data_IF_601448552661
#
_entry.id   IF_601448552661
#
_cell.length_a   1.000
_cell.length_b   1.000
_cell.length_c   1.000
_cell.angle_alpha   90.00
_cell.angle_beta   90.00
_cell.angle_gamma   90.00
#
_symmetry.space_group_name_H-M   'P 1'
#
loop_
_entity.id
_entity.type
_entity.pdbx_description
1 polymer ?
#
# COMPACT_ATOMS: atom_id res chain seq x y z
N UNK A 1 17.88 41.64 -32.88
CA UNK A 1 17.64 40.67 -33.59
C UNK A 1 19.05 39.61 -33.47
N UNK A 2 18.90 38.23 -33.10
CA UNK A 2 19.77 37.40 -32.98
C UNK A 2 20.14 36.46 -33.97
N UNK A 3 21.58 37.30 -34.70
CA UNK A 3 21.92 36.69 -35.78
C UNK A 3 22.57 35.39 -35.77
N UNK A 4 21.81 34.37 -36.45
CA UNK A 4 21.95 32.89 -37.09
C UNK A 4 23.86 32.79 -37.04
N UNK A 5 24.66 33.33 -37.85
CA UNK A 5 26.12 33.70 -37.40
C UNK A 5 26.81 33.82 -36.76
N UNK A 6 26.57 34.60 -35.62
CA UNK A 6 27.07 34.36 -34.06
C UNK A 6 26.92 32.98 -33.31
N UNK A 7 25.70 32.66 -33.36
CA UNK A 7 25.10 31.17 -33.30
C UNK A 7 25.83 30.26 -33.22
N UNK A 8 26.72 30.14 -34.92
CA UNK A 8 26.95 28.88 -35.29
C UNK A 8 28.81 29.13 -34.90
N UNK A 9 29.07 30.21 -34.81
CA UNK A 9 30.56 30.64 -34.20
C UNK A 9 30.66 30.46 -32.77
N UNK A 10 30.20 30.91 -32.05
CA UNK A 10 29.79 30.41 -30.28
C UNK A 10 29.86 28.31 -30.43
N UNK A 11 28.53 27.84 -31.21
CA UNK A 11 28.52 26.61 -31.01
C UNK A 11 29.78 25.77 -31.71
N UNK A 12 30.79 26.62 -32.50
CA UNK A 12 31.88 25.94 -32.86
C UNK A 12 33.29 25.66 -32.36
N UNK A 13 32.84 26.02 -30.70
CA UNK A 13 33.88 26.68 -30.15
C UNK A 13 33.97 25.49 -29.26
N UNK A 14 35.15 24.40 -29.25
CA UNK A 14 35.24 23.21 -28.32
C UNK A 14 34.96 23.22 -27.09
N UNK A 15 34.73 24.53 -26.14
CA UNK A 15 34.45 24.58 -24.68
C UNK A 15 33.36 24.25 -24.47
N UNK A 16 32.25 25.13 -25.01
CA UNK A 16 30.83 25.11 -25.65
C UNK A 16 30.18 23.63 -25.78
N UNK A 17 30.80 22.76 -26.66
CA UNK A 17 30.32 22.33 -26.80
C UNK A 17 30.64 20.52 -25.72
N UNK A 18 31.52 21.21 -25.27
CA UNK A 18 32.46 20.43 -23.91
C UNK A 18 31.13 20.59 -23.11
N UNK A 19 30.98 21.91 -22.64
CA UNK A 19 30.17 22.40 -21.33
C UNK A 19 28.51 21.62 -21.49
N UNK A 20 27.95 21.46 -23.19
CA UNK A 20 26.98 21.03 -23.42
C UNK A 20 26.54 19.15 -23.33
N UNK A 21 27.84 18.93 -23.95
CA UNK A 21 27.99 17.26 -23.37
C UNK A 21 27.87 17.24 -21.95
N UNK A 22 28.92 17.68 -21.26
CA UNK A 22 28.43 18.15 -19.86
C UNK A 22 27.36 18.00 -19.33
N UNK A 23 27.13 18.87 -19.43
CA UNK A 23 25.10 19.21 -19.19
C UNK A 23 24.64 18.13 -19.55
N UNK A 24 24.47 17.47 -20.57
CA UNK A 24 23.58 16.83 -21.36
C UNK A 24 23.62 15.34 -20.36
N UNK A 25 24.86 15.60 -20.32
CA UNK A 25 25.80 13.84 -19.24
C UNK A 25 25.02 14.30 -17.35
N UNK A 26 24.96 15.26 -17.13
CA UNK A 26 24.87 15.75 -15.82
C UNK A 26 22.66 15.54 -15.72
N UNK A 27 22.09 16.32 -16.73
CA UNK A 27 20.72 16.14 -16.88
C UNK A 27 19.89 15.12 -17.32
N UNK A 28 20.87 13.83 -18.23
CA UNK A 28 20.35 12.89 -18.90
C UNK A 28 20.57 11.51 -17.89
N UNK A 29 22.10 11.88 -17.35
CA UNK A 29 22.73 10.59 -17.20
C UNK A 29 22.58 10.29 -14.85
N UNK A 30 22.30 11.62 -14.50
CA UNK A 30 22.46 11.84 -12.99
C UNK A 30 20.86 11.98 -12.08
N UNK A 31 20.26 11.37 -12.99
CA UNK A 31 18.89 10.18 -11.85
C UNK A 31 17.67 11.69 -12.01
N UNK A 32 17.55 12.46 -12.44
CA UNK A 32 16.41 12.96 -13.31
C UNK A 32 15.51 11.81 -13.84
N UNK A 33 15.10 11.16 -13.65
CA UNK A 33 14.57 9.90 -14.07
C UNK A 33 13.16 10.19 -13.76
N UNK A 34 12.16 10.91 -14.26
CA UNK A 34 10.77 11.30 -14.41
C UNK A 34 10.05 10.12 -13.90
N UNK A 35 10.66 9.29 -14.38
CA UNK A 35 9.92 7.45 -14.22
C UNK A 35 10.19 7.30 -12.85
N UNK A 36 10.97 7.21 -12.41
CA UNK A 36 11.32 6.91 -10.91
C UNK A 36 10.91 7.76 -10.25
N UNK A 37 10.64 9.05 -10.34
CA UNK A 37 9.98 9.92 -9.33
C UNK A 37 8.47 9.61 -9.50
N UNK A 38 7.83 9.39 -10.44
CA UNK A 38 6.35 8.52 -10.31
C UNK A 38 6.09 7.58 -10.17
N UNK A 39 7.08 6.16 -9.82
CA UNK A 39 7.04 5.21 -9.33
C UNK A 39 7.13 5.66 -7.91
N UNK A 40 8.18 6.08 -7.13
CA UNK A 40 8.20 6.75 -6.08
C UNK A 40 6.70 7.18 -5.35
N UNK A 41 6.57 8.40 -5.92
CA UNK A 41 4.74 8.87 -5.49
C UNK A 41 3.87 7.62 -5.46
N UNK A 42 4.08 6.54 -6.38
CA UNK A 42 3.13 5.75 -6.63
C UNK A 42 2.98 4.89 -4.91
N UNK A 43 4.19 4.20 -4.70
CA UNK A 43 4.72 3.72 -3.71
C UNK A 43 4.26 4.76 -2.18
N UNK A 44 4.63 5.68 -2.51
CA UNK A 44 4.30 6.55 -1.21
C UNK A 44 2.37 6.74 -0.92
N UNK A 45 1.66 6.84 -2.16
CA UNK A 45 0.22 6.86 -1.78
C UNK A 45 -0.10 5.10 -1.74
N UNK A 46 0.81 4.59 -1.80
CA UNK A 46 -0.21 2.90 -1.58
C UNK A 46 0.57 2.82 0.11
N UNK A 47 1.71 3.05 0.61
CA UNK A 47 2.17 3.30 2.29
C UNK A 47 1.05 3.58 2.58
N UNK A 48 0.64 5.12 2.26
CA UNK A 48 -0.21 6.00 3.13
C UNK A 48 -2.29 5.60 3.28
N UNK A 49 -1.95 4.41 1.93
CA UNK A 49 -3.61 4.06 2.00
C UNK A 49 -3.87 2.92 3.00
N UNK A 50 -2.37 2.16 3.03
CA UNK A 50 -2.07 1.09 3.84
C UNK A 50 -2.53 1.26 5.30
N UNK A 51 -1.39 2.64 5.70
CA UNK A 51 -1.68 3.25 6.79
C UNK A 51 -2.79 3.60 7.07
N UNK A 52 -3.88 4.25 6.68
CA UNK A 52 -5.03 4.29 6.67
C UNK A 52 -6.18 3.31 6.74
N UNK A 53 -5.82 2.43 5.81
CA UNK A 53 -6.66 1.10 6.49
C UNK A 53 -6.24 0.10 7.74
N UNK A 54 -4.83 0.29 8.12
CA UNK A 54 -4.91 -0.04 9.16
C UNK A 54 -5.57 0.71 10.54
N UNK A 55 -5.12 1.80 10.61
CA UNK A 55 -5.84 2.69 11.46
C UNK A 55 -7.43 2.64 11.91
N UNK A 56 -8.18 2.51 10.63
CA UNK A 56 -9.69 2.08 10.56
C UNK A 56 -9.67 0.97 11.52
N UNK A 57 -9.13 0.21 10.81
CA UNK A 57 -9.08 -1.36 11.53
C UNK A 57 -9.16 -1.84 12.67
N UNK A 58 -7.91 -1.11 13.26
CA UNK A 58 -7.54 -0.76 14.69
C UNK A 58 -8.25 0.08 15.54
N UNK A 59 -8.88 0.73 15.10
CA UNK A 59 -10.22 1.68 15.88
C UNK A 59 -11.58 0.95 15.56
N UNK A 60 -12.03 0.20 15.07
CA UNK A 60 -12.93 -0.71 14.60
C UNK A 60 -12.95 -1.39 15.90
N UNK A 61 -11.30 -2.48 15.74
CA UNK A 61 -10.89 -3.38 16.71
C UNK A 61 -11.38 -3.03 18.13
N UNK A 62 -10.75 -1.83 18.40
CA UNK A 62 -10.85 -1.23 20.06
C UNK A 62 -12.29 -1.09 20.44
N UNK A 63 -13.33 -0.49 19.73
CA UNK A 63 -14.57 -0.29 20.03
C UNK A 63 -15.36 -1.44 19.88
N UNK A 64 -14.32 -2.90 18.98
CA UNK A 64 -15.45 -4.47 19.49
C UNK A 64 -15.11 -4.48 21.26
N UNK A 65 -13.55 -4.28 21.07
CA UNK A 65 -13.32 -4.92 22.18
C UNK A 65 -13.09 -3.75 23.76
N UNK A 66 -13.92 -3.09 23.73
CA UNK A 66 -14.04 -1.92 24.58
C UNK A 66 -15.88 -2.28 25.08
N UNK A 67 -16.62 -2.63 23.66
CA UNK A 67 -18.28 -3.57 23.85
C UNK A 67 -18.02 -4.90 24.66
N UNK A 68 -17.45 -5.59 24.33
CA UNK A 68 -16.87 -7.00 25.33
C UNK A 68 -16.22 -7.02 26.14
N UNK A 69 -15.37 -5.74 26.87
CA UNK A 69 -14.97 -5.72 28.17
C UNK A 69 -16.22 -5.23 28.65
N UNK A 70 -17.46 -4.52 28.37
CA UNK A 70 -18.34 -4.02 29.27
C UNK A 70 -19.65 -4.97 29.46
N UNK A 71 -19.45 -5.91 28.65
CA UNK A 71 -20.86 -6.84 28.58
C UNK A 71 -20.21 -8.31 29.06
N UNK A 72 -19.91 -8.84 29.69
CA UNK A 72 -19.79 -10.53 29.86
C UNK A 72 -20.54 -11.28 29.37
N UNK A 73 -21.64 -10.95 28.79
CA UNK A 73 -22.49 -11.98 28.08
C UNK A 73 -22.15 -11.75 26.55
N UNK A 74 -21.86 -10.63 26.10
CA UNK A 74 -20.99 -10.58 24.66
C UNK A 74 -19.53 -11.07 24.34
N UNK A 75 -19.22 -11.53 25.97
CA UNK A 75 -17.91 -11.99 25.84
C UNK A 75 -18.11 -13.57 25.53
N UNK A 76 -18.72 -13.84 26.35
CA UNK A 76 -18.85 -15.31 25.93
C UNK A 76 -19.56 -15.59 24.63
N UNK A 77 -20.57 -14.81 24.32
CA UNK A 77 -20.75 -15.05 22.99
C UNK A 77 -19.51 -15.15 21.83
N UNK A 78 -19.09 -14.24 21.54
CA UNK A 78 -18.04 -13.87 21.00
C UNK A 78 -16.47 -14.95 20.96
N UNK A 79 -16.64 -15.30 22.17
CA UNK A 79 -15.65 -16.67 22.53
C UNK A 79 -16.28 -17.91 21.66
N UNK A 80 -17.54 -18.08 21.33
CA UNK A 80 -18.31 -19.53 21.24
C UNK A 80 -18.89 -19.18 19.68
N UNK A 81 -18.48 -17.93 19.36
CA UNK A 81 -19.46 -17.96 18.00
C UNK A 81 -17.70 -17.78 17.29
N UNK A 82 -16.96 -16.59 17.29
CA UNK A 82 -15.67 -16.55 16.56
C UNK A 82 -14.65 -17.10 16.53
N UNK A 83 -14.67 -17.28 18.11
CA UNK A 83 -13.15 -18.24 18.67
C UNK A 83 -13.26 -19.77 18.96
N UNK A 84 -14.68 -19.97 18.82
CA UNK A 84 -14.85 -21.35 19.02
C UNK A 84 -14.66 -22.29 19.78
N UNK A 85 -14.26 -21.25 21.19
CA UNK A 85 -13.91 -21.67 22.53
C UNK A 85 -14.65 -22.71 23.24
N UNK A 86 -14.15 -23.83 23.77
CA UNK A 86 -14.94 -24.99 24.46
C UNK A 86 -14.65 -24.65 26.04
N UNK A 87 -15.57 -25.24 26.91
CA UNK A 87 -15.36 -25.54 28.14
C UNK A 87 -14.60 -27.25 28.18
N UNK A 88 -13.73 -27.43 28.92
CA UNK A 88 -12.92 -29.12 29.21
C UNK A 88 -14.65 -29.83 29.34
N UNK A 89 -15.21 -29.53 29.65
CA UNK A 89 -16.30 -30.99 29.72
C UNK A 89 -17.69 -30.60 28.94
N UNK A 90 -17.18 -30.15 27.52
CA UNK A 90 -18.50 -29.98 26.24
C UNK A 90 -18.19 -30.45 25.45
N UNK A 91 -18.87 -31.37 24.96
CA UNK A 91 -18.85 -32.19 23.46
C UNK A 91 -19.54 -31.34 22.43
N UNK A 92 -18.97 -31.16 21.34
CA UNK A 92 -19.42 -29.88 20.47
C UNK A 92 -19.71 -30.52 19.05
N UNK A 93 -20.89 -30.99 18.72
CA UNK A 93 -21.01 -31.65 17.49
C UNK A 93 -21.26 -30.70 16.53
N UNK A 94 -20.69 -30.44 15.16
CA UNK A 94 -21.05 -29.51 14.15
C UNK A 94 -21.74 -30.60 12.78
N UNK A 95 -22.92 -30.35 12.80
CA UNK A 95 -23.48 -31.06 12.06
C UNK A 95 -23.63 -30.59 10.47
N UNK A 96 -22.46 -30.96 10.11
CA UNK A 96 -22.81 -30.72 8.13
C UNK A 96 -23.83 -31.81 7.77
N UNK A 97 -24.72 -30.85 6.94
CA UNK A 97 -26.00 -30.76 6.70
C UNK A 97 -25.08 -31.93 5.21
N UNK A 98 -25.40 -32.96 5.67
CA UNK A 98 -24.90 -34.01 4.48
C UNK A 98 -25.95 -33.92 3.62
N UNK A 99 -26.04 -32.97 2.47
CA UNK A 99 -27.55 -33.00 1.00
C UNK A 99 -27.47 -34.98 0.15
N UNK A 100 -27.30 -35.97 1.24
CA UNK A 100 -27.16 -36.80 1.14
C UNK A 100 -28.89 -37.66 1.14
N UNK A 101 -29.89 -36.84 1.22
CA UNK A 101 -31.32 -37.39 1.19
C UNK A 101 -32.15 -37.22 0.15
N UNK A 102 -31.72 -36.03 -1.22
CA UNK A 102 -32.40 -35.46 -2.15
C UNK A 102 -32.03 -36.09 -3.00
N UNK A 103 -31.24 -37.68 -3.30
CA UNK A 103 -31.32 -38.86 -4.46
C UNK A 103 -32.14 -40.15 -3.95
N UNK A 104 -32.83 -40.23 -3.68
CA UNK A 104 -33.65 -41.74 -4.28
C UNK A 104 -34.77 -42.09 -4.53
#
# INVERSE_FOLDING_TARGET
>A
MINKENIVKYLKNKYIIAVIVFALLLLFFDRNDIFTQMERKKELNKILASQEFYNREIDSTKQKLSELRTDPSALEHYAREELFMRKDSEDIFVLEKSDSLLNK
#
